data_IF_047113866404
#
_entry.id   IF_047113866404
#
_cell.length_a   1.000
_cell.length_b   1.000
_cell.length_c   1.000
_cell.angle_alpha   90.00
_cell.angle_beta   90.00
_cell.angle_gamma   90.00
#
_symmetry.space_group_name_H-M   'P 1'
#
loop_
_entity.id
_entity.type
_entity.pdbx_description
1 polymer ?
#
# COMPACT_ATOMS: atom_id res chain seq x y z
N UNK A 1 -23.23 -4.41 -13.58
CA UNK A 1 -21.72 -3.97 -13.92
C UNK A 1 -21.23 -3.91 -15.10
N UNK A 2 -20.96 -2.80 -15.91
CA UNK A 2 -20.76 -2.92 -17.33
C UNK A 2 -19.14 -2.59 -17.30
N UNK A 3 -18.68 -3.44 -17.47
CA UNK A 3 -17.40 -3.35 -17.72
C UNK A 3 -16.58 -1.56 -18.99
N UNK A 4 -15.32 -1.15 -18.28
CA UNK A 4 -14.95 -0.73 -18.88
C UNK A 4 -13.88 -1.39 -19.66
N UNK A 5 -14.14 -0.99 -21.30
CA UNK A 5 -13.45 -1.92 -22.13
C UNK A 5 -12.42 -1.00 -23.18
N UNK A 6 -12.62 0.31 -22.64
CA UNK A 6 -12.25 1.40 -23.97
C UNK A 6 -10.81 2.13 -23.53
N UNK A 7 -10.10 1.56 -22.43
CA UNK A 7 -8.91 1.98 -22.18
C UNK A 7 -7.76 2.10 -23.27
N UNK A 8 -7.21 2.51 -23.61
CA UNK A 8 -6.11 2.70 -25.01
C UNK A 8 -4.58 1.44 -24.10
N UNK A 9 -4.37 0.93 -25.06
CA UNK A 9 -2.74 0.46 -24.71
C UNK A 9 -2.94 -0.97 -24.33
N UNK A 10 -3.72 -1.50 -24.71
CA UNK A 10 -4.27 -3.40 -24.36
C UNK A 10 -4.13 -3.62 -23.49
N UNK A 11 -4.97 -2.61 -22.36
CA UNK A 11 -5.63 -3.16 -20.95
C UNK A 11 -6.78 -3.99 -20.53
N UNK A 12 -6.80 -5.04 -20.20
CA UNK A 12 -7.84 -5.79 -19.64
C UNK A 12 -8.97 -4.94 -19.48
N UNK A 13 -10.43 -5.68 -19.59
CA UNK A 13 -12.06 -5.02 -19.52
C UNK A 13 -11.79 -5.12 -17.70
N UNK A 14 -12.02 -3.33 -17.30
CA UNK A 14 -11.70 -3.15 -16.06
C UNK A 14 -13.38 -2.79 -15.23
N UNK A 15 -13.26 -3.31 -14.31
CA UNK A 15 -14.82 -2.82 -13.45
C UNK A 15 -14.84 -1.18 -12.69
N UNK A 16 -15.77 -0.70 -13.09
CA UNK A 16 -15.79 0.53 -12.32
C UNK A 16 -15.12 0.96 -11.22
N UNK A 17 -15.44 -0.10 -10.50
CA UNK A 17 -14.63 0.24 -8.82
C UNK A 17 -13.49 -0.63 -8.90
N UNK A 18 -12.66 -0.62 -9.96
CA UNK A 18 -11.85 -1.23 -9.35
C UNK A 18 -10.46 0.13 -10.04
N UNK A 19 -11.40 1.20 -10.62
CA UNK A 19 -10.22 2.48 -10.76
C UNK A 19 -10.61 3.11 -9.85
N UNK A 20 -9.72 3.69 -9.45
CA UNK A 20 -8.85 4.83 -8.30
C UNK A 20 -10.53 5.31 -7.88
N UNK A 21 -10.63 5.54 -6.30
CA UNK A 21 -11.84 6.28 -5.87
C UNK A 21 -11.84 7.63 -6.43
N UNK A 22 -10.94 8.30 -6.50
CA UNK A 22 -10.63 9.65 -7.34
C UNK A 22 -11.06 10.34 -8.22
N UNK A 23 -11.39 8.91 -9.16
CA UNK A 23 -11.88 8.76 -10.71
C UNK A 23 -13.34 8.77 -11.00
N UNK A 24 -13.87 7.97 -9.53
CA UNK A 24 -15.21 7.61 -9.44
C UNK A 24 -16.16 8.04 -8.51
N UNK A 25 -15.73 9.31 -7.68
CA UNK A 25 -16.88 9.68 -6.68
C UNK A 25 -17.11 11.68 -7.33
N UNK A 26 -18.51 11.35 -7.67
CA UNK A 26 -18.73 13.00 -8.25
C UNK A 26 -18.78 13.93 -7.16
N UNK A 27 -18.32 13.46 -5.36
CA UNK A 27 -17.94 14.56 -4.85
C UNK A 27 -16.82 14.15 -4.18
N UNK A 28 -15.39 14.45 -4.78
CA UNK A 28 -14.48 14.24 -4.99
C UNK A 28 -13.71 15.79 -3.33
N UNK A 29 -13.33 15.75 -2.75
CA UNK A 29 -12.05 16.55 -1.95
C UNK A 29 -11.75 16.99 -3.37
N UNK A 30 -12.26 18.52 -3.97
CA UNK A 30 -12.02 19.19 -5.23
C UNK A 30 -10.65 19.11 -5.43
N UNK A 31 -9.53 19.49 -4.37
CA UNK A 31 -8.33 19.97 -4.58
C UNK A 31 -7.80 18.40 -5.10
N UNK A 32 -8.10 17.09 -4.29
CA UNK A 32 -7.22 16.10 -4.79
C UNK A 32 -7.66 15.72 -6.24
N UNK A 33 -8.66 15.42 -6.74
CA UNK A 33 -9.35 15.58 -8.22
C UNK A 33 -8.28 16.48 -9.18
N UNK A 34 -8.57 17.80 -8.34
CA UNK A 34 -7.87 19.24 -9.35
C UNK A 34 -6.42 18.78 -9.40
N UNK A 35 -5.33 18.42 -8.42
CA UNK A 35 -4.24 17.62 -8.56
C UNK A 35 -3.89 17.05 -9.51
N UNK A 36 -4.90 15.98 -9.32
CA UNK A 36 -4.50 14.70 -10.54
C UNK A 36 -4.50 14.99 -11.73
N UNK A 37 -5.83 15.67 -12.03
CA UNK A 37 -6.37 16.13 -13.29
C UNK A 37 -5.22 17.41 -13.90
N UNK A 38 -4.77 18.58 -12.87
CA UNK A 38 -3.76 19.65 -13.11
C UNK A 38 -2.40 18.30 -13.59
N UNK A 39 -1.76 17.45 -12.74
CA UNK A 39 -0.59 16.39 -13.46
C UNK A 39 -1.15 15.95 -14.68
N UNK A 40 -2.24 15.34 -14.82
CA UNK A 40 -2.24 13.81 -16.45
C UNK A 40 -1.92 15.60 -17.63
N UNK A 41 -2.26 16.45 -17.24
CA UNK A 41 -1.87 17.55 -18.40
C UNK A 41 -0.40 17.85 -18.18
N UNK A 42 0.48 17.05 -17.78
CA UNK A 42 2.13 17.44 -17.84
C UNK A 42 2.74 16.26 -18.05
N UNK A 43 2.05 14.89 -17.81
CA UNK A 43 2.85 13.27 -17.70
C UNK A 43 3.32 13.29 -19.31
N UNK A 44 3.26 13.88 -19.94
CA UNK A 44 3.88 13.84 -21.64
C UNK A 44 4.60 14.58 -21.83
N UNK A 45 4.91 15.64 -21.43
CA UNK A 45 5.76 16.86 -21.41
C UNK A 45 7.59 16.39 -21.59
N UNK A 46 7.74 15.06 -20.84
CA UNK A 46 9.00 14.15 -20.43
C UNK A 46 9.17 13.53 -22.32
N UNK A 47 10.52 13.21 -22.11
CA UNK A 47 10.69 12.15 -23.37
C UNK A 47 10.41 10.67 -22.94
N UNK A 48 10.33 10.43 -21.52
CA UNK A 48 9.85 8.86 -21.10
C UNK A 48 8.92 9.31 -19.74
N UNK A 49 8.15 8.50 -19.83
CA UNK A 49 7.63 8.22 -18.11
C UNK A 49 8.10 6.56 -17.23
N UNK A 50 8.89 7.36 -16.30
CA UNK A 50 9.77 6.17 -15.48
C UNK A 50 8.50 5.48 -14.42
N UNK A 51 8.54 4.59 -14.62
CA UNK A 51 7.55 3.60 -13.79
C UNK A 51 8.04 2.70 -13.24
N UNK A 52 7.84 2.59 -11.73
CA UNK A 52 8.22 1.46 -10.90
C UNK A 52 7.90 -0.07 -11.17
N UNK A 53 8.10 -0.42 -11.94
CA UNK A 53 7.81 -2.16 -11.95
C UNK A 53 8.77 -2.86 -13.14
N UNK A 54 8.64 -3.30 -13.77
CA UNK A 54 9.30 -4.39 -13.87
C UNK A 54 8.51 -5.44 -15.47
N UNK A 55 8.60 -5.73 -16.53
CA UNK A 55 8.33 -6.15 -16.99
C UNK A 55 7.19 -7.64 -16.88
N UNK A 56 8.11 -9.00 -16.49
CA UNK A 56 6.77 -10.10 -15.78
C UNK A 56 6.14 -9.96 -14.87
N UNK A 57 6.04 -8.43 -14.00
CA UNK A 57 4.93 -7.98 -13.46
C UNK A 57 3.83 -7.56 -14.07
N UNK A 58 3.58 -6.81 -14.93
CA UNK A 58 2.55 -6.44 -15.86
C UNK A 58 2.11 -7.44 -16.88
N UNK A 59 3.14 -8.58 -17.04
CA UNK A 59 2.50 -9.41 -18.09
C UNK A 59 3.07 -9.77 -19.28
N UNK A 60 4.54 -8.86 -19.89
CA UNK A 60 5.30 -8.95 -20.70
C UNK A 60 5.42 -7.35 -21.52
N UNK A 61 6.22 -7.55 -22.57
CA UNK A 61 6.45 -6.19 -23.24
C UNK A 61 5.15 -6.07 -23.96
N UNK A 62 4.13 -6.47 -24.50
CA UNK A 62 2.66 -5.84 -25.00
C UNK A 62 1.97 -5.46 -23.78
N UNK A 63 2.33 -5.66 -22.09
CA UNK A 63 1.25 -5.02 -21.42
C UNK A 63 1.94 -3.51 -21.15
N UNK A 64 3.25 -3.30 -21.10
CA UNK A 64 4.62 -2.11 -21.19
C UNK A 64 3.36 -1.47 -22.18
N UNK A 65 2.97 -1.32 -23.11
CA UNK A 65 2.34 -0.69 -23.87
C UNK A 65 1.30 0.01 -23.29
N UNK A 66 0.76 -0.57 -22.57
CA UNK A 66 -0.67 0.33 -21.25
C UNK A 66 0.24 1.29 -20.44
N UNK A 67 1.26 0.92 -20.30
CA UNK A 67 2.25 2.14 -19.57
C UNK A 67 2.70 3.59 -20.20
N UNK A 68 2.61 3.90 -21.43
CA UNK A 68 2.70 5.10 -22.23
C UNK A 68 1.49 6.02 -21.98
N UNK A 69 2.02 7.08 -21.65
CA UNK A 69 1.15 8.27 -21.95
C UNK A 69 0.99 9.02 -22.83
N UNK A 70 -0.12 9.35 -23.73
CA UNK A 70 -0.23 10.17 -24.79
C UNK A 70 0.91 10.02 -25.93
N UNK A 71 1.84 8.93 -26.01
CA UNK A 71 2.67 9.05 -26.90
C UNK A 71 4.39 9.16 -26.18
N UNK A 72 3.87 9.64 -24.75
CA UNK A 72 5.63 9.23 -24.12
C UNK A 72 5.98 8.09 -23.74
N UNK A 73 6.81 7.31 -24.54
CA UNK A 73 7.21 6.13 -23.60
C UNK A 73 7.25 5.51 -22.73
N UNK A 74 6.79 4.63 -21.94
CA UNK A 74 7.48 4.40 -20.46
C UNK A 74 8.17 3.58 -20.46
N UNK A 75 9.25 3.61 -19.46
CA UNK A 75 10.46 2.73 -18.91
C UNK A 75 10.20 2.05 -17.83
N UNK A 76 10.10 0.96 -17.77
CA UNK A 76 10.14 0.19 -16.36
C UNK A 76 11.29 0.20 -16.01
N UNK A 77 11.68 0.58 -14.37
CA UNK A 77 12.61 0.60 -13.28
C UNK A 77 12.79 0.09 -12.58
N UNK A 78 11.95 -0.20 -12.24
CA UNK A 78 11.20 -1.35 -11.26
C UNK A 78 12.25 -2.46 -10.57
N UNK A 79 12.43 -2.81 -9.74
CA UNK A 79 11.79 -2.61 -8.46
C UNK A 79 12.72 -1.71 -7.86
N UNK A 80 12.60 -0.01 -8.02
CA UNK A 80 13.40 1.07 -7.41
C UNK A 80 14.57 1.14 -6.37
N UNK A 81 13.50 0.43 -4.82
CA UNK A 81 13.80 -0.25 -3.83
C UNK A 81 14.85 -1.53 -3.74
N UNK A 82 14.83 -2.03 -4.77
CA UNK A 82 15.55 -3.38 -4.55
C UNK A 82 16.96 -3.40 -4.28
N UNK A 83 17.89 -2.68 -4.84
CA UNK A 83 19.21 -2.38 -4.64
C UNK A 83 19.48 -1.81 -3.07
N UNK A 84 18.81 -0.96 -2.46
CA UNK A 84 18.82 -0.67 -1.28
C UNK A 84 18.72 -1.62 -0.21
N UNK A 85 17.16 -2.00 -0.33
CA UNK A 85 16.99 -3.84 0.07
C UNK A 85 18.30 -4.59 -0.20
N UNK A 86 18.73 -4.99 -0.93
CA UNK A 86 19.45 -6.50 -1.32
C UNK A 86 20.77 -5.54 -0.11
N UNK A 87 21.52 -4.83 -0.62
CA UNK A 87 22.73 -4.24 0.48
C UNK A 87 22.47 -4.23 1.69
N UNK A 88 21.38 -4.19 2.48
CA UNK A 88 20.97 -3.38 3.70
C UNK A 88 21.23 -2.38 3.99
N UNK A 89 21.31 -1.38 3.05
CA UNK A 89 20.92 0.44 3.44
C UNK A 89 19.86 0.25 3.50
N UNK A 90 19.77 1.25 5.13
CA UNK A 90 18.41 1.51 5.33
C UNK A 90 17.99 2.52 4.25
N UNK A 91 16.40 1.84 4.18
CA UNK A 91 16.35 2.85 2.79
C UNK A 91 15.46 3.91 3.66
N UNK A 92 16.09 5.62 3.04
CA UNK A 92 16.15 6.60 3.22
C UNK A 92 14.55 7.61 3.25
N UNK A 93 13.51 6.44 3.14
CA UNK A 93 12.58 7.39 2.79
C UNK A 93 11.39 6.85 4.12
N UNK A 94 11.63 6.81 4.87
CA UNK A 94 11.08 6.95 6.25
C UNK A 94 10.66 8.17 7.10
N UNK A 95 9.84 8.83 7.02
CA UNK A 95 9.36 9.62 7.65
C UNK A 95 9.56 9.42 9.28
N UNK A 96 9.22 8.31 9.56
CA UNK A 96 9.36 7.81 10.97
C UNK A 96 10.12 7.51 11.65
N UNK A 97 10.36 7.54 12.73
CA UNK A 97 11.80 6.78 13.99
C UNK A 97 11.10 5.59 14.30
N UNK A 98 12.70 4.85 13.88
CA UNK A 98 12.30 3.44 13.75
C UNK A 98 11.92 2.53 14.79
N UNK A 99 11.21 1.42 14.49
CA UNK A 99 11.04 0.52 16.24
C UNK A 99 12.06 -0.84 15.64
N UNK A 100 13.16 -1.06 16.27
CA UNK A 100 14.02 -2.31 16.38
C UNK A 100 13.35 -3.39 16.87
N UNK A 101 12.51 -3.13 18.06
CA UNK A 101 11.62 -4.15 18.71
C UNK A 101 10.87 -5.39 18.00
N UNK A 102 10.31 -4.98 17.06
CA UNK A 102 9.87 -6.06 16.03
C UNK A 102 10.74 -6.72 15.54
N UNK A 103 12.15 -6.89 14.95
CA UNK A 103 12.84 -7.31 14.75
C UNK A 103 13.51 -8.38 15.68
N UNK A 104 13.44 -8.47 17.01
CA UNK A 104 13.70 -9.17 17.90
C UNK A 104 13.02 -9.50 18.48
N UNK A 105 11.24 -9.09 18.34
CA UNK A 105 10.30 -10.34 17.96
C UNK A 105 9.84 -11.17 17.19
N UNK A 106 10.52 -10.80 15.87
CA UNK A 106 9.94 -11.65 14.53
C UNK A 106 11.53 -13.14 14.46
N UNK A 107 12.54 -12.37 15.32
CA UNK A 107 13.14 -13.60 15.34
C UNK A 107 12.80 -14.74 16.68
N UNK A 108 11.94 -14.61 17.35
CA UNK A 108 11.56 -15.24 17.93
C UNK A 108 10.51 -16.32 17.18
N UNK A 109 10.01 -16.23 16.36
CA UNK A 109 8.88 -16.54 15.99
C UNK A 109 9.26 -17.73 14.47
N UNK A 110 8.50 -18.61 14.33
CA UNK A 110 9.18 -19.81 13.37
C UNK A 110 9.48 -19.01 11.93
N UNK A 111 10.03 -19.27 10.92
CA UNK A 111 9.97 -18.72 9.40
C UNK A 111 8.57 -18.93 9.20
N UNK A 112 8.24 -17.86 8.54
CA UNK A 112 7.03 -18.03 7.36
C UNK A 112 5.56 -17.93 8.27
N UNK A 113 5.68 -17.80 9.77
CA UNK A 113 4.45 -17.67 10.89
C UNK A 113 3.60 -16.26 11.03
N UNK A 114 4.42 -15.66 10.60
CA UNK A 114 3.89 -14.47 11.37
C UNK A 114 3.23 -13.36 10.06
N UNK A 115 1.99 -13.10 10.51
CA UNK A 115 1.22 -12.16 9.33
C UNK A 115 1.44 -10.59 9.42
N UNK A 116 2.07 -9.92 8.56
CA UNK A 116 2.78 -8.77 8.75
C UNK A 116 1.18 -7.60 8.05
N UNK A 117 0.52 -7.06 9.02
CA UNK A 117 -0.52 -6.05 8.56
C UNK A 117 0.06 -4.78 8.53
N UNK A 118 -0.09 -4.02 7.80
CA UNK A 118 0.19 -2.03 6.79
C UNK A 118 -1.05 -1.71 5.80
N UNK A 119 -1.83 -0.79 6.37
CA UNK A 119 -2.37 -0.15 5.09
C UNK A 119 -2.14 0.95 4.63
N UNK A 120 -0.48 1.12 4.94
CA UNK A 120 0.50 1.81 4.00
C UNK A 120 0.25 3.34 5.10
N UNK A 121 1.15 4.24 4.63
CA UNK A 121 0.87 5.83 5.49
C UNK A 121 0.07 6.37 4.81
N UNK A 122 -1.01 6.29 4.35
CA UNK A 122 -2.00 7.36 3.50
C UNK A 122 -3.64 6.88 4.36
N UNK A 123 -3.92 6.01 4.53
CA UNK A 123 -4.85 5.09 4.23
C UNK A 123 -5.03 5.37 5.35
N UNK A 124 -6.73 6.27 5.87
CA UNK A 124 -7.53 6.35 6.69
C UNK A 124 -8.85 5.05 6.56
N UNK A 125 -9.22 4.55 8.13
CA UNK A 125 -10.03 3.34 8.00
C UNK A 125 -11.03 3.76 9.20
N UNK A 126 -12.28 3.22 8.86
CA UNK A 126 -13.37 3.90 10.04
C UNK A 126 -12.79 2.75 11.40
N UNK A 127 -13.73 3.37 12.74
CA UNK A 127 -13.31 2.85 13.39
C UNK A 127 -13.65 1.37 13.75
N UNK A 128 -15.11 0.75 12.99
CA UNK A 128 -15.71 0.08 13.04
C UNK A 128 -15.02 -1.28 12.36
N UNK A 129 -14.24 -0.82 11.12
CA UNK A 129 -13.24 -1.34 10.55
C UNK A 129 -11.67 -2.19 10.78
N UNK A 130 -11.55 -1.33 11.28
CA UNK A 130 -10.81 -1.84 12.52
C UNK A 130 -10.59 -2.63 13.70
N UNK A 131 -12.38 -2.53 14.34
CA UNK A 131 -13.06 -3.46 15.25
C UNK A 131 -12.96 -5.12 14.75
N UNK A 132 -13.37 -4.35 13.30
CA UNK A 132 -13.70 -6.23 13.24
C UNK A 132 -12.39 -7.03 12.50
N UNK A 133 -11.16 -6.50 11.79
CA UNK A 133 -9.84 -6.35 11.53
C UNK A 133 -9.43 -7.18 13.18
N UNK A 134 -9.59 -6.23 13.80
CA UNK A 134 -8.71 -6.58 15.06
C UNK A 134 -9.01 -8.20 16.00
N UNK A 135 -10.65 -7.98 15.50
CA UNK A 135 -11.49 -9.24 16.10
C UNK A 135 -11.36 -10.63 15.40
N UNK A 136 -11.06 -10.15 13.49
CA UNK A 136 -11.13 -11.10 12.65
C UNK A 136 -9.09 -11.78 13.06
N UNK A 137 -8.21 -10.61 13.08
CA UNK A 137 -6.95 -11.29 13.74
C UNK A 137 -7.04 -11.86 14.96
N UNK A 138 -7.86 -11.76 16.10
CA UNK A 138 -7.62 -12.51 17.06
C UNK A 138 -7.98 -13.93 16.56
N UNK A 139 -9.19 -14.28 16.02
CA UNK A 139 -9.66 -15.54 15.63
C UNK A 139 -8.83 -16.46 14.57
N UNK A 140 -8.20 -15.10 14.31
CA UNK A 140 -6.98 -16.58 13.27
C UNK A 140 -6.13 -17.76 13.95
N UNK A 141 -5.85 -16.83 15.19
CA UNK A 141 -4.97 -17.78 16.00
C UNK A 141 -3.44 -17.90 15.99
N UNK A 142 -2.97 -17.26 14.80
CA UNK A 142 -1.51 -16.66 14.17
C UNK A 142 -1.13 -15.92 14.88
N UNK A 143 0.55 -15.99 14.92
CA UNK A 143 1.22 -14.75 15.30
C UNK A 143 0.92 -13.82 13.87
N UNK A 144 0.98 -12.70 14.61
CA UNK A 144 0.39 -11.06 13.48
C UNK A 144 1.63 -9.91 14.27
N UNK A 145 2.25 -8.92 13.41
CA UNK A 145 2.81 -8.14 13.18
C UNK A 145 2.19 -6.95 12.77
N UNK A 146 1.42 -5.92 13.50
CA UNK A 146 0.63 -4.82 13.07
C UNK A 146 0.98 -4.02 13.04
N UNK A 147 1.58 -3.27 12.36
CA UNK A 147 1.74 -1.62 11.54
C UNK A 147 0.52 -0.46 12.07
N UNK A 148 0.12 0.19 13.50
CA UNK A 148 -0.92 0.14 13.51
C UNK A 148 -1.00 1.59 14.27
N UNK A 149 -1.10 2.74 13.49
CA UNK A 149 -0.82 4.45 13.25
C UNK A 149 -2.27 4.95 13.97
N UNK A 150 -1.57 5.78 14.91
CA UNK A 150 -2.75 6.48 16.06
C UNK A 150 -3.65 7.37 15.16
N UNK A 151 -2.87 7.92 13.81
CA UNK A 151 -3.85 8.74 12.86
C UNK A 151 -4.77 7.81 12.03
N UNK A 152 -4.67 6.64 11.85
CA UNK A 152 -5.21 5.81 11.06
C UNK A 152 -6.66 5.62 11.12
N UNK A 153 -7.36 6.21 12.47
CA UNK A 153 -8.73 6.77 12.22
C UNK A 153 -8.56 8.43 12.09
N UNK A 154 -9.67 8.74 11.38
CA UNK A 154 -10.09 10.24 11.34
C UNK A 154 -10.32 11.21 12.37
N UNK A 155 -8.75 11.57 12.72
CA UNK A 155 -9.07 12.45 14.50
C UNK A 155 -9.65 11.92 15.13
N UNK A 156 -8.95 10.64 15.23
CA UNK A 156 -9.53 10.05 16.59
C UNK A 156 -8.08 8.80 17.21
N UNK A 157 -7.80 8.73 18.38
CA UNK A 157 -7.03 7.50 18.67
C UNK A 157 -7.65 6.03 18.38
N UNK A 158 -6.93 5.34 17.96
CA UNK A 158 -7.46 3.68 17.45
C UNK A 158 -7.65 2.54 19.00
N UNK A 159 -9.03 3.14 18.86
CA UNK A 159 -9.81 2.13 19.97
C UNK A 159 -9.83 0.28 19.47
N UNK A 160 -8.86 -0.27 19.67
CA UNK A 160 -9.57 -1.95 19.73
C UNK A 160 -10.84 -2.56 20.78
N UNK A 161 -10.86 -3.85 20.33
CA UNK A 161 -11.93 -4.34 21.36
C UNK A 161 -11.30 -4.67 22.72
N UNK A 162 -12.17 -4.39 23.35
CA UNK A 162 -11.82 -4.48 25.17
C UNK A 162 -10.96 -5.82 25.45
N UNK A 163 -10.15 -5.64 26.08
CA UNK A 163 -9.20 -6.92 26.02
C UNK A 163 -8.36 -7.40 25.52
N UNK A 164 -8.30 -7.30 23.92
CA UNK A 164 -7.72 -7.55 22.82
C UNK A 164 -6.26 -7.47 22.59
N UNK A 165 -5.58 -6.73 23.41
CA UNK A 165 -4.07 -6.73 23.81
C UNK A 165 -3.57 -7.63 24.53
N UNK A 166 -4.37 -7.78 25.56
CA UNK A 166 -4.33 -9.03 26.72
C UNK A 166 -4.78 -10.22 26.25
N UNK A 167 -5.40 -10.57 25.67
CA UNK A 167 -6.08 -11.69 24.76
C UNK A 167 -4.79 -12.18 23.86
N UNK A 168 -4.01 -11.52 22.99
CA UNK A 168 -3.47 -11.34 22.16
C UNK A 168 -1.47 -11.25 22.41
N UNK A 169 -1.50 -10.80 23.49
CA UNK A 169 -0.25 -10.57 23.96
C UNK A 169 1.08 -11.55 23.89
N UNK A 170 0.57 -13.04 23.75
CA UNK A 170 1.63 -13.93 23.43
C UNK A 170 2.11 -14.14 21.94
N UNK A 171 1.69 -13.64 21.17
CA UNK A 171 1.34 -13.83 19.61
C UNK A 171 1.54 -12.53 18.74
N UNK A 172 1.31 -11.52 19.17
CA UNK A 172 0.88 -9.87 18.79
C UNK A 172 1.47 -8.96 19.34
N UNK A 173 2.45 -8.47 18.14
CA UNK A 173 3.29 -7.14 18.01
C UNK A 173 2.32 -5.85 17.67
N UNK A 174 1.92 -5.10 18.26
CA UNK A 174 1.87 -3.75 18.06
C UNK A 174 2.41 -3.16 17.71
N UNK A 175 2.59 -2.27 16.97
CA UNK A 175 3.84 -0.93 16.85
C UNK A 175 3.03 -0.18 15.59
N UNK A 176 3.42 1.23 15.63
CA UNK A 176 3.03 2.74 15.26
C UNK A 176 3.87 2.68 14.02
N UNK A 177 5.05 1.94 13.68
CA UNK A 177 5.94 1.76 12.07
C UNK A 177 6.66 0.91 12.50
N UNK A 178 6.70 0.36 11.18
CA UNK A 178 8.23 -0.57 11.05
C UNK A 178 9.12 -0.50 9.48
N UNK A 179 10.33 -1.41 10.11
CA UNK A 179 11.35 -1.33 8.74
C UNK A 179 10.24 -2.11 8.02
N UNK A 180 9.50 -1.91 7.06
CA UNK A 180 9.00 -3.02 6.09
C UNK A 180 10.11 -3.44 5.10
N UNK A 181 10.82 -2.99 5.00
CA UNK A 181 12.01 -3.94 3.96
C UNK A 181 12.74 -4.49 4.43
N UNK A 182 12.94 -4.52 6.18
CA UNK A 182 13.90 -5.73 6.78
C UNK A 182 13.03 -6.82 7.35
#
# INVERSE_FOLDING_TARGET
>A
DKLITCLPGKIPPVRPTDIVSFYREQHVNEEIYGAFLHESRFQNVGDYVLVNTFEELEGGKEAQLGLSINGCPALAIGPVSLPNFLEGRNSMYSIWKEDKTCLQWLDSQEKGSVLYVSFGSIAVKSEKQLHELALGLEATGYPFLWALRSDTVEGKSVELPEGFKERTRDRALLVSWTHQLQ
#
